data_IF_223559943215
#
_entry.id   IF_223559943215
#
_cell.length_a   1.000
_cell.length_b   1.000
_cell.length_c   1.000
_cell.angle_alpha   90.00
_cell.angle_beta   90.00
_cell.angle_gamma   90.00
#
_symmetry.space_group_name_H-M   'P 1'
#
loop_
_entity.id
_entity.type
_entity.pdbx_description
1 polymer ?
#
# COMPACT_ATOMS: atom_id res chain seq x y z
N UNK A 1 -9.66 17.72 -21.35
CA UNK A 1 -8.37 16.40 -21.28
C UNK A 1 -7.07 16.74 -22.30
N UNK A 2 -6.24 16.60 -21.75
CA UNK A 2 -4.94 16.86 -21.99
C UNK A 2 -4.30 15.69 -22.31
N UNK A 3 -3.90 15.52 -23.43
CA UNK A 3 -2.37 14.50 -23.82
C UNK A 3 -1.55 14.64 -23.42
N UNK A 4 -0.78 13.88 -22.33
CA UNK A 4 0.65 14.43 -21.71
C UNK A 4 1.86 14.46 -23.19
N UNK A 5 1.37 13.88 -24.42
CA UNK A 5 2.25 13.77 -25.72
C UNK A 5 1.64 13.80 -26.70
N UNK A 6 1.76 14.21 -27.64
CA UNK A 6 0.96 14.47 -29.28
C UNK A 6 0.80 12.99 -29.79
N UNK A 7 1.68 11.99 -29.94
CA UNK A 7 1.12 10.94 -30.18
C UNK A 7 0.69 9.93 -29.16
N UNK A 8 0.39 10.66 -27.59
CA UNK A 8 0.37 9.41 -26.99
C UNK A 8 -1.45 9.18 -27.09
N UNK A 9 -1.80 7.97 -27.17
CA UNK A 9 -3.17 7.34 -27.27
C UNK A 9 -4.28 7.29 -25.64
N UNK A 10 -5.14 7.79 -25.32
CA UNK A 10 -6.14 7.27 -24.49
C UNK A 10 -5.89 6.19 -23.89
N UNK A 11 -5.52 5.86 -22.94
CA UNK A 11 -6.02 4.36 -22.14
C UNK A 11 -6.85 4.67 -21.29
N UNK A 12 -7.35 3.26 -20.68
CA UNK A 12 -7.77 2.81 -19.22
C UNK A 12 -6.67 2.55 -18.09
N UNK A 13 -5.94 1.48 -18.88
CA UNK A 13 -4.56 1.70 -17.62
C UNK A 13 -3.66 0.71 -18.56
N UNK A 14 -2.08 1.37 -18.59
CA UNK A 14 -1.46 0.58 -19.64
C UNK A 14 -0.26 -0.09 -19.08
N UNK A 15 -0.35 -1.25 -18.44
CA UNK A 15 0.76 -1.95 -17.84
C UNK A 15 1.60 -3.41 -19.10
N UNK A 16 1.14 -3.10 -20.04
CA UNK A 16 1.53 -4.77 -20.67
C UNK A 16 2.03 -3.73 -22.14
N UNK A 17 2.42 -2.70 -22.85
CA UNK A 17 2.82 -2.21 -23.42
C UNK A 17 4.25 -1.56 -23.49
N UNK A 18 5.26 -2.17 -23.38
CA UNK A 18 6.49 -2.21 -22.92
C UNK A 18 7.43 -1.19 -24.08
N UNK A 19 6.79 -1.31 -25.23
CA UNK A 19 7.46 -0.79 -26.76
C UNK A 19 6.80 0.56 -26.82
N UNK A 20 5.67 0.14 -27.47
CA UNK A 20 5.18 1.77 -27.42
C UNK A 20 5.12 3.29 -27.01
N UNK A 21 5.33 3.83 -26.89
CA UNK A 21 4.42 5.28 -26.91
C UNK A 21 3.98 5.35 -25.45
N UNK A 22 3.98 5.42 -24.31
CA UNK A 22 2.62 5.39 -23.03
C UNK A 22 1.65 6.33 -23.72
N UNK A 23 0.45 5.53 -23.23
CA UNK A 23 -0.96 6.22 -23.29
C UNK A 23 -1.05 6.77 -21.96
N UNK A 24 -1.42 8.10 -22.46
CA UNK A 24 -2.57 9.09 -21.14
C UNK A 24 -3.57 8.12 -20.58
N UNK A 25 -3.05 7.52 -19.44
CA UNK A 25 -3.90 7.53 -18.48
C UNK A 25 -5.23 8.86 -18.00
N UNK A 26 -6.09 8.07 -18.93
CA UNK A 26 -6.93 9.32 -18.34
C UNK A 26 -8.60 8.92 -17.80
N UNK A 27 -8.45 7.50 -16.87
CA UNK A 27 -9.51 7.07 -16.40
C UNK A 27 -9.49 6.81 -15.57
N UNK A 28 -8.59 7.38 -14.48
CA UNK A 28 -8.78 7.11 -13.16
C UNK A 28 -8.14 8.64 -12.74
N UNK A 29 -9.33 9.64 -12.74
CA UNK A 29 -9.34 11.20 -12.09
C UNK A 29 -8.73 11.06 -10.75
N UNK A 30 -9.22 10.30 -10.11
CA UNK A 30 -8.94 10.88 -8.40
C UNK A 30 -8.69 8.92 -7.54
N UNK A 31 -7.74 9.20 -6.76
CA UNK A 31 -7.54 7.92 -5.70
C UNK A 31 -8.21 8.49 -4.19
N UNK A 32 -8.39 7.43 -3.61
CA UNK A 32 -8.33 7.36 -2.34
C UNK A 32 -7.81 6.35 -0.94
N UNK A 33 -7.87 6.89 0.01
CA UNK A 33 -7.12 5.40 0.92
C UNK A 33 -8.12 4.65 1.46
N UNK A 34 -8.92 3.55 1.25
CA UNK A 34 -9.49 2.34 1.81
C UNK A 34 -9.15 1.81 3.36
N UNK A 35 -9.37 1.85 4.10
CA UNK A 35 -9.80 1.37 5.20
C UNK A 35 -9.79 -0.39 5.58
N UNK A 36 -9.12 -1.49 5.53
CA UNK A 36 -9.40 -2.99 5.49
C UNK A 36 -9.00 -3.38 6.73
N UNK A 37 -10.22 -4.10 7.44
CA UNK A 37 -10.05 -4.80 8.83
C UNK A 37 -9.39 -6.42 8.21
N UNK A 38 -8.30 -7.08 8.96
CA UNK A 38 -8.14 -8.04 8.71
C UNK A 38 -9.28 -9.00 8.92
N UNK A 39 -10.19 -10.19 8.45
CA UNK A 39 -11.14 -11.51 8.51
C UNK A 39 -10.73 -12.18 9.33
N UNK A 40 -9.49 -12.55 9.42
CA UNK A 40 -8.77 -14.11 10.25
C UNK A 40 -8.30 -13.07 11.66
N UNK A 41 -8.08 -14.09 12.34
CA UNK A 41 -7.38 -13.55 13.51
C UNK A 41 -6.11 -14.04 13.63
N UNK A 42 -5.41 -12.69 13.60
CA UNK A 42 -3.81 -12.80 14.13
C UNK A 42 -3.49 -13.94 14.84
N UNK A 43 -2.71 -14.51 13.92
CA UNK A 43 -1.91 -15.42 14.76
C UNK A 43 -0.34 -16.18 14.38
N UNK A 44 0.51 -16.43 15.25
CA UNK A 44 1.67 -16.37 14.82
C UNK A 44 2.10 -17.63 13.37
N UNK A 45 2.75 -17.35 12.87
CA UNK A 45 3.06 -18.16 11.24
C UNK A 45 2.23 -17.77 10.16
N UNK A 46 0.87 -17.42 10.98
CA UNK A 46 -0.73 -17.06 9.46
C UNK A 46 -0.36 -15.82 8.45
N UNK A 47 -0.68 -16.25 7.75
CA UNK A 47 -0.76 -15.05 6.45
C UNK A 47 -2.25 -14.13 7.06
N UNK A 48 -1.59 -12.76 7.48
CA UNK A 48 -2.69 -11.88 7.50
C UNK A 48 -3.81 -11.87 6.37
N UNK A 49 -5.17 -12.22 6.16
CA UNK A 49 -6.10 -12.35 5.21
C UNK A 49 -6.90 -11.39 5.13
N UNK A 50 -7.00 -10.58 3.99
CA UNK A 50 -7.85 -9.22 4.03
C UNK A 50 -8.97 -9.63 2.69
N UNK A 51 -10.62 -9.17 2.96
CA UNK A 51 -10.91 -9.38 1.94
C UNK A 51 -11.59 -7.72 1.37
N UNK A 52 -11.57 -7.58 0.02
CA UNK A 52 -11.21 -6.35 -0.90
C UNK A 52 -12.66 -7.13 -1.51
N UNK A 53 -14.09 -6.16 -1.14
CA UNK A 53 -15.36 -6.32 -2.55
C UNK A 53 -14.51 -6.02 -3.32
N UNK A 54 -14.95 -6.81 -5.03
CA UNK A 54 -14.18 -5.79 -5.72
C UNK A 54 -14.98 -4.76 -5.77
N UNK A 55 -14.63 -3.72 -6.57
CA UNK A 55 -14.78 -2.21 -5.82
C UNK A 55 -15.34 -2.10 -7.35
N UNK A 56 -16.23 -2.27 -7.90
CA UNK A 56 -16.95 -1.91 -8.93
C UNK A 56 -16.35 -0.89 -10.20
N UNK A 57 -15.89 0.20 -9.73
CA UNK A 57 -15.59 0.78 -10.99
C UNK A 57 -13.93 1.31 -10.90
N UNK A 58 -14.14 1.26 -9.44
CA UNK A 58 -12.16 1.40 -8.97
C UNK A 58 -10.72 0.59 -9.24
N UNK A 59 -9.95 1.47 -9.14
CA UNK A 59 -8.53 0.15 -9.41
C UNK A 59 -8.01 0.20 -8.02
N UNK A 60 -7.39 -0.83 -7.73
CA UNK A 60 -6.68 -0.65 -6.55
C UNK A 60 -5.39 -0.77 -6.92
N UNK A 61 -4.63 0.12 -6.06
CA UNK A 61 -2.90 0.22 -6.54
C UNK A 61 -1.82 -0.65 -5.51
N UNK A 62 -1.86 -1.56 -5.69
CA UNK A 62 -1.18 -2.72 -5.02
C UNK A 62 -0.12 -2.13 -4.43
N UNK A 63 0.80 -1.19 -5.35
CA UNK A 63 1.90 -1.01 -4.52
C UNK A 63 2.51 0.48 -4.05
N UNK A 64 1.11 1.21 -4.00
CA UNK A 64 0.75 2.16 -2.47
C UNK A 64 -0.45 1.00 -1.54
N UNK A 65 -0.43 -0.21 -1.50
CA UNK A 65 -0.70 -0.33 0.01
C UNK A 65 -0.26 -0.34 1.25
N UNK A 66 -0.21 -0.05 2.29
CA UNK A 66 -0.06 0.06 3.44
C UNK A 66 -0.55 -0.64 4.23
N UNK A 67 0.44 -1.51 5.07
CA UNK A 67 -0.19 -2.56 6.34
C UNK A 67 0.09 -1.50 7.67
N UNK A 68 -0.84 -0.83 8.52
CA UNK A 68 -1.31 0.15 9.31
C UNK A 68 -1.44 -1.45 10.65
N UNK A 69 -0.35 -1.61 11.19
CA UNK A 69 0.29 -2.21 12.72
C UNK A 69 -0.01 -1.22 14.04
N UNK A 70 -0.70 -1.78 15.14
CA UNK A 70 -0.46 -1.19 16.81
C UNK A 70 -0.03 -2.29 17.24
N UNK A 71 1.02 -2.08 17.60
CA UNK A 71 2.01 -3.37 18.26
C UNK A 71 2.41 -2.76 20.06
N UNK A 72 2.45 -3.37 20.75
CA UNK A 72 2.93 -3.16 22.07
C UNK A 72 4.23 -3.80 22.00
N UNK A 73 5.13 -3.27 21.94
CA UNK A 73 6.76 -3.40 22.09
C UNK A 73 7.26 -3.23 23.77
N UNK A 74 8.14 -4.90 24.09
CA UNK A 74 8.43 -4.82 25.41
C UNK A 74 9.95 -5.44 25.31
N UNK A 75 11.02 -4.94 26.37
CA UNK A 75 12.00 -5.75 26.44
C UNK A 75 12.27 -6.84 27.78
N UNK A 76 12.25 -7.68 27.26
CA UNK A 76 12.27 -9.19 28.68
C UNK A 76 10.60 -8.92 29.40
N UNK A 77 9.84 -8.63 28.64
CA UNK A 77 8.46 -8.62 29.01
C UNK A 77 8.39 -6.89 29.91
N UNK A 78 8.95 -6.20 29.93
CA UNK A 78 9.28 -5.00 30.79
C UNK A 78 8.92 -3.95 29.68
N UNK A 79 8.29 -2.63 30.15
CA UNK A 79 8.03 -1.54 28.79
C UNK A 79 9.44 -0.81 28.61
N UNK A 80 9.45 -0.51 27.65
CA UNK A 80 10.26 0.06 27.36
C UNK A 80 10.57 1.67 28.32
N UNK A 81 11.95 2.24 28.18
CA UNK A 81 12.03 3.18 28.79
C UNK A 81 11.94 3.98 27.89
N UNK A 82 11.03 6.12 28.34
CA UNK A 82 11.07 7.36 27.29
C UNK A 82 12.31 7.20 26.43
N UNK A 83 13.55 6.63 27.09
CA UNK A 83 15.21 6.97 26.21
C UNK A 83 14.91 6.12 25.12
N UNK A 84 14.47 4.87 25.13
CA UNK A 84 14.81 3.81 23.89
C UNK A 84 14.14 3.77 23.02
N UNK A 85 14.70 4.11 22.03
CA UNK A 85 14.21 3.70 20.38
C UNK A 85 13.73 2.49 19.67
N UNK A 86 12.73 2.68 19.16
CA UNK A 86 12.62 1.39 18.14
C UNK A 86 11.93 1.76 16.85
N UNK A 87 12.15 1.01 15.90
CA UNK A 87 12.72 0.87 14.48
C UNK A 87 12.12 -0.67 14.27
N UNK A 88 11.18 -0.34 12.97
CA UNK A 88 11.20 -1.48 12.05
C UNK A 88 12.96 -1.87 11.35
N UNK A 89 12.83 -3.57 12.02
CA UNK A 89 14.00 -3.97 11.04
C UNK A 89 13.18 -4.41 9.55
N UNK A 90 14.02 -4.07 8.63
CA UNK A 90 13.77 -4.21 7.43
C UNK A 90 13.76 -2.61 6.45
N UNK A 91 13.88 -3.16 4.78
CA UNK A 91 13.56 -2.23 4.54
C UNK A 91 12.90 -1.73 3.77
N UNK A 92 12.20 -0.84 4.73
CA UNK A 92 11.44 0.60 4.57
C UNK A 92 11.63 1.28 2.78
N UNK A 93 11.79 0.73 2.12
CA UNK A 93 11.86 1.50 0.78
C UNK A 93 10.41 0.76 -0.25
N UNK A 94 10.13 2.05 -1.09
CA UNK A 94 9.28 1.98 -2.69
C UNK A 94 9.55 0.82 -3.02
N UNK A 95 8.09 -0.24 -2.49
CA UNK A 95 7.90 -1.75 -3.19
C UNK A 95 7.75 -2.97 -2.24
N UNK A 96 8.23 -2.81 -1.07
CA UNK A 96 8.18 -4.14 -0.05
C UNK A 96 6.65 -3.46 0.59
N UNK A 97 5.42 -3.81 1.25
CA UNK A 97 4.41 -3.34 1.98
C UNK A 97 4.83 -2.25 3.11
N UNK A 98 5.07 -1.01 2.97
CA UNK A 98 5.80 -0.32 3.68
C UNK A 98 4.85 -0.17 5.05
N UNK A 99 5.38 -0.93 6.06
CA UNK A 99 4.73 -1.12 7.68
C UNK A 99 5.59 0.34 8.22
N UNK A 100 4.60 1.73 7.95
CA UNK A 100 4.87 2.63 8.63
C UNK A 100 4.42 2.68 10.11
N UNK A 101 5.22 3.08 11.08
CA UNK A 101 4.46 3.05 12.69
C UNK A 101 4.49 4.42 12.64
N UNK A 102 3.27 4.62 13.38
CA UNK A 102 3.10 5.53 13.87
C UNK A 102 3.08 6.05 15.47
N UNK A 103 3.71 6.52 15.73
CA UNK A 103 3.09 7.09 17.18
C UNK A 103 1.95 8.08 17.62
N UNK A 104 0.86 7.65 17.69
CA UNK A 104 0.18 8.90 18.78
C UNK A 104 0.60 9.44 19.63
#
# INVERSE_FOLDING_TARGET
MSLIHGDSQVAVKSELDLFLTPPTQTAIEKGQWLKFRPISNIRHGHAIEVSISGPGEDYIHLSATHLHVKVKILKENVKLGETENVAPVGNCGPGALTTCFYNE
#
